data_IF_310794905788
#
_entry.id   IF_310794905788
#
_cell.length_a   1.000
_cell.length_b   1.000
_cell.length_c   1.000
_cell.angle_alpha   90.00
_cell.angle_beta   90.00
_cell.angle_gamma   90.00
#
_symmetry.space_group_name_H-M   'P 1'
#
loop_
_entity.id
_entity.type
_entity.pdbx_description
1 polymer ?
#
# COMPACT_ATOMS: atom_id res chain seq x y z
N UNK A 1 -4.53 -10.13 6.01
CA UNK A 1 -3.59 -9.85 5.75
C UNK A 1 -3.67 -10.53 4.07
N UNK A 2 -4.03 -9.92 3.00
CA UNK A 2 -3.23 -10.86 1.89
C UNK A 2 -2.36 -9.38 0.89
N UNK A 3 -1.08 -9.96 1.06
CA UNK A 3 -0.28 -8.88 0.50
C UNK A 3 -0.41 -9.66 -0.92
N UNK A 4 -1.62 -9.02 -1.79
CA UNK A 4 -1.39 -9.49 -3.36
C UNK A 4 -0.36 -9.02 -4.15
N UNK A 5 0.64 -9.60 -4.25
CA UNK A 5 2.24 -9.63 -4.51
C UNK A 5 2.60 -7.96 -4.60
N UNK A 6 4.11 -7.62 -4.84
CA UNK A 6 4.89 -6.31 -4.85
C UNK A 6 4.04 -5.40 -5.66
N UNK A 7 2.73 -5.31 -6.27
CA UNK A 7 2.18 -4.26 -6.64
C UNK A 7 1.01 -3.52 -6.13
N UNK A 8 0.43 -4.58 -4.60
CA UNK A 8 -0.56 -3.88 -4.26
C UNK A 8 -0.28 -4.06 -2.33
N UNK A 9 -0.96 -3.18 -2.01
CA UNK A 9 -1.46 -3.60 -0.16
C UNK A 9 -3.04 -3.08 0.30
N UNK A 10 -3.01 -3.56 1.27
CA UNK A 10 -4.52 -3.30 1.66
C UNK A 10 -4.73 -3.03 3.02
N UNK A 11 -5.46 -2.81 3.37
CA UNK A 11 -6.58 -2.52 4.48
C UNK A 11 -7.99 -2.79 4.36
N UNK A 12 -8.41 -2.59 5.65
CA UNK A 12 -10.23 -2.80 5.62
C UNK A 12 -10.84 -1.12 5.10
N UNK A 13 -10.04 -0.55 4.84
CA UNK A 13 -10.68 1.10 4.51
C UNK A 13 -10.40 1.34 2.70
N UNK A 14 -9.07 0.56 2.55
CA UNK A 14 -8.78 0.88 0.61
C UNK A 14 -7.74 -0.02 0.60
N UNK A 15 -7.66 -0.01 -0.79
CA UNK A 15 -6.58 -0.93 -1.84
C UNK A 15 -5.78 -0.39 -2.91
N UNK A 16 -4.74 0.06 -2.24
CA UNK A 16 -3.62 0.87 -2.56
C UNK A 16 -3.03 -0.31 -4.47
N UNK A 17 -3.28 0.56 -5.61
CA UNK A 17 -2.45 0.03 -6.31
C UNK A 17 -1.86 1.17 -7.18
N UNK A 18 -1.17 0.52 -8.06
CA UNK A 18 -0.20 1.62 -8.71
C UNK A 18 -0.42 2.61 -9.55
N UNK A 19 -0.39 3.69 -9.80
CA UNK A 19 -0.99 4.66 -10.52
C UNK A 19 -0.79 4.41 -12.67
N UNK A 20 -0.08 3.92 -12.51
CA UNK A 20 0.63 3.27 -14.00
C UNK A 20 -0.54 2.65 -14.60
N UNK A 21 -1.48 2.06 -13.41
CA UNK A 21 -2.50 0.93 -14.16
C UNK A 21 -3.90 1.93 -15.16
N UNK A 22 -3.72 2.91 -15.26
CA UNK A 22 -4.35 3.94 -15.84
C UNK A 22 -4.12 3.77 -17.38
N UNK A 23 -2.81 3.76 -17.71
CA UNK A 23 -2.16 3.49 -19.41
C UNK A 23 -2.36 1.90 -19.48
N UNK A 24 -2.37 1.14 -19.01
CA UNK A 24 -3.00 -0.20 -19.44
C UNK A 24 -4.36 -0.81 -20.16
N UNK A 25 -5.34 0.01 -20.86
CA UNK A 25 -6.27 -0.22 -21.82
C UNK A 25 -7.91 -0.61 -20.67
N UNK A 26 -8.32 -0.85 -21.38
CA UNK A 26 -9.98 -1.19 -20.82
C UNK A 26 -9.93 -2.33 -20.03
N UNK A 27 -8.95 -3.77 -20.08
CA UNK A 27 -9.14 -4.80 -19.46
C UNK A 27 -8.51 -4.52 -17.69
N UNK A 28 -7.58 -3.89 -17.48
CA UNK A 28 -7.28 -3.40 -15.95
C UNK A 28 -8.12 -2.89 -15.31
N UNK A 29 -9.55 -2.50 -15.71
CA UNK A 29 -10.18 -1.34 -14.71
C UNK A 29 -11.08 -2.36 -14.63
N UNK A 30 -11.60 -3.71 -15.24
CA UNK A 30 -12.42 -4.62 -15.16
C UNK A 30 -11.58 -5.26 -14.18
N UNK A 31 -10.43 -5.65 -14.00
CA UNK A 31 -10.00 -6.25 -12.74
C UNK A 31 -9.94 -6.00 -11.58
N UNK A 32 -9.67 -4.54 -11.52
CA UNK A 32 -9.91 -3.56 -10.25
C UNK A 32 -11.16 -3.33 -9.96
N UNK A 33 -12.21 -3.55 -10.87
CA UNK A 33 -13.49 -3.84 -10.01
C UNK A 33 -14.05 -5.11 -9.40
N UNK A 34 -13.25 -5.97 -9.77
CA UNK A 34 -14.07 -7.27 -9.47
C UNK A 34 -13.03 -7.42 -8.20
N UNK A 35 -12.23 -6.51 -8.03
CA UNK A 35 -11.16 -6.84 -6.38
C UNK A 35 -11.43 -5.89 -5.61
N UNK A 36 -12.45 -4.47 -5.89
CA UNK A 36 -13.25 -3.98 -5.28
C UNK A 36 -14.12 -4.55 -4.52
N UNK A 37 -15.07 -5.45 -5.16
CA UNK A 37 -16.03 -6.20 -5.12
C UNK A 37 -15.69 -7.27 -4.61
N UNK A 38 -14.69 -8.02 -4.69
CA UNK A 38 -14.46 -9.40 -4.16
C UNK A 38 -13.73 -8.72 -2.46
N UNK A 39 -13.14 -7.62 -2.66
CA UNK A 39 -12.69 -7.36 -1.02
C UNK A 39 -13.41 -6.29 -0.39
N UNK A 40 -14.15 -5.81 -1.08
CA UNK A 40 -15.34 -4.96 -0.59
C UNK A 40 -14.71 -3.31 0.46
N UNK A 41 -13.41 -3.20 -0.80
CA UNK A 41 -12.73 -1.96 -0.15
C UNK A 41 -12.70 -1.19 -1.39
N UNK A 42 -12.44 0.39 -0.98
CA UNK A 42 -12.38 1.02 -2.14
C UNK A 42 -10.77 0.84 -2.87
N UNK A 43 -10.79 0.87 -4.14
CA UNK A 43 -9.34 1.08 -4.78
C UNK A 43 -9.10 2.01 -4.86
N UNK A 44 -7.28 2.41 -4.76
CA UNK A 44 -6.83 3.51 -4.53
C UNK A 44 -5.82 3.66 -5.81
N UNK A 45 -5.57 4.72 -6.32
CA UNK A 45 -4.46 4.32 -7.26
C UNK A 45 -3.58 5.54 -6.77
N UNK A 46 -2.04 4.48 -5.80
CA UNK A 46 -1.55 5.58 -5.88
C UNK A 46 -0.51 5.04 -6.23
N UNK A 47 1.30 6.06 -6.03
CA UNK A 47 2.37 5.84 -6.03
C UNK A 47 3.08 6.30 -4.57
N UNK A 48 3.85 5.15 -3.94
CA UNK A 48 4.87 5.93 -3.15
C UNK A 48 6.01 5.95 -3.35
N UNK A 49 6.47 7.28 -2.76
CA UNK A 49 8.05 8.25 -3.02
C UNK A 49 8.38 7.66 -4.65
N UNK A 50 7.05 8.13 -5.50
CA UNK A 50 7.48 8.02 -6.72
C UNK A 50 7.37 6.78 -7.63
N UNK A 51 7.59 5.08 -6.42
CA UNK A 51 7.67 3.63 -7.20
C UNK A 51 6.66 3.82 -7.21
N UNK A 52 6.30 2.83 -8.53
CA UNK A 52 5.02 1.86 -8.97
C UNK A 52 4.89 0.98 -8.04
N UNK A 53 5.61 -0.30 -7.40
CA UNK A 53 5.78 -1.36 -6.62
C UNK A 53 5.21 -0.94 -5.31
N UNK A 54 4.08 -0.61 -5.00
CA UNK A 54 3.17 0.53 -3.76
C UNK A 54 3.55 -1.17 -2.64
N UNK A 55 2.72 -2.86 -2.98
CA UNK A 55 3.18 -3.58 -2.66
C UNK A 55 4.92 -4.04 -1.65
N UNK A 56 5.52 -3.61 -2.63
CA UNK A 56 7.10 -3.73 -2.09
C UNK A 56 7.74 -2.74 -1.10
N UNK A 57 6.61 -1.58 -1.06
CA UNK A 57 7.50 0.12 -0.12
C UNK A 57 7.19 0.54 0.91
N UNK A 58 5.15 -0.45 1.26
CA UNK A 58 4.79 0.09 1.61
C UNK A 58 4.04 -1.51 2.86
N UNK A 59 4.05 -1.48 4.46
CA UNK A 59 3.42 -2.76 5.28
C UNK A 59 2.20 -2.25 5.66
N UNK A 60 0.92 -2.18 5.51
CA UNK A 60 0.19 -1.80 6.49
C UNK A 60 -1.22 -2.76 6.82
N UNK A 61 -1.34 -2.07 8.11
CA UNK A 61 -2.35 -2.53 9.01
C UNK A 61 -4.17 -1.59 9.08
N UNK A 62 -4.68 -2.35 9.66
CA UNK A 62 -5.92 -1.20 9.80
C UNK A 62 -5.51 -0.28 11.21
N UNK A 63 -4.39 -0.28 11.87
CA UNK A 63 -3.99 0.69 13.07
C UNK A 63 -2.67 1.19 12.34
N UNK A 64 -2.20 0.91 11.13
CA UNK A 64 -1.53 2.06 10.31
C UNK A 64 -0.09 0.85 10.04
N UNK A 65 1.01 2.03 9.83
CA UNK A 65 1.92 0.74 9.17
C UNK A 65 2.86 1.98 8.64
N UNK A 66 4.28 1.30 8.34
CA UNK A 66 5.23 2.17 7.52
C UNK A 66 5.40 2.31 6.39
N UNK A 67 5.79 2.96 5.75
CA UNK A 67 6.21 3.73 4.44
C UNK A 67 7.52 3.63 3.99
N UNK A 68 8.08 3.97 2.80
CA UNK A 68 9.40 4.30 2.13
C UNK A 68 9.97 5.35 3.06
N UNK A 69 11.13 5.23 3.21
CA UNK A 69 11.77 6.48 3.78
C UNK A 69 11.61 7.89 3.28
N UNK A 70 11.59 7.45 1.79
CA UNK A 70 11.39 8.84 1.29
C UNK A 70 10.20 9.47 0.53
N UNK A 71 9.08 8.85 1.22
CA UNK A 71 7.96 9.64 1.15
C UNK A 71 7.81 10.90 1.93
N UNK A 72 7.06 11.88 1.15
CA UNK A 72 7.04 13.34 1.24
C UNK A 72 6.04 13.38 2.62
N UNK A 73 5.73 14.55 3.36
CA UNK A 73 5.16 14.42 4.38
C UNK A 73 3.46 15.13 3.71
N UNK A 74 3.57 15.60 2.58
CA UNK A 74 2.43 15.60 1.81
C UNK A 74 1.72 14.31 1.72
N UNK A 75 2.49 13.49 0.95
CA UNK A 75 2.05 12.04 0.36
C UNK A 75 1.36 11.28 1.75
N UNK A 76 2.36 11.37 2.79
CA UNK A 76 1.83 10.61 3.88
C UNK A 76 0.43 10.89 4.68
N UNK A 77 0.52 12.43 4.63
CA UNK A 77 -0.81 13.02 4.85
C UNK A 77 -2.25 12.66 4.11
N UNK A 78 -1.81 12.80 3.00
CA UNK A 78 -3.01 12.39 2.17
C UNK A 78 -3.41 10.90 2.19
N UNK A 79 -2.05 9.86 2.10
CA UNK A 79 -2.31 8.16 2.24
C UNK A 79 -3.15 8.15 3.72
N UNK A 80 -2.58 9.09 4.70
CA UNK A 80 -3.25 8.71 6.06
C UNK A 80 -4.72 8.74 6.14
N UNK A 81 -5.39 10.07 5.36
CA UNK A 81 -6.27 10.44 5.06
C UNK A 81 -7.04 9.22 4.06
N UNK A 82 -6.31 9.32 3.62
CA UNK A 82 -7.37 8.29 2.41
C UNK A 82 -7.55 6.55 3.07
N UNK A 83 -6.30 6.27 3.73
CA UNK A 83 -6.44 4.86 4.47
C UNK A 83 -7.28 4.69 5.75
N UNK A 84 -7.21 6.49 6.44
CA UNK A 84 -7.95 6.71 7.96
C UNK A 84 -7.15 5.94 8.88
N UNK A 85 -6.11 5.33 8.74
CA UNK A 85 -4.27 5.31 9.46
C UNK A 85 -3.56 5.95 9.73
N UNK A 86 -2.88 6.37 10.97
CA UNK A 86 -1.84 7.06 10.89
C UNK A 86 -0.57 5.96 10.41
N UNK A 87 0.13 7.01 9.13
CA UNK A 87 1.25 6.27 8.40
C UNK A 87 2.45 7.03 8.70
N UNK A 88 3.88 6.19 8.28
CA UNK A 88 4.78 7.14 9.22
C UNK A 88 6.01 6.26 8.08
N UNK A 89 6.71 7.21 7.61
CA UNK A 89 8.00 7.20 6.88
C UNK A 89 9.19 6.25 7.67
N UNK A 90 9.94 5.00 7.45
CA UNK A 90 10.34 4.38 8.13
C UNK A 90 11.10 3.16 7.59
N UNK A 91 12.36 2.75 7.80
CA UNK A 91 13.40 1.55 7.22
C UNK A 91 13.12 0.57 8.21
N UNK A 92 13.13 -0.71 6.92
CA UNK A 92 13.25 -2.18 7.54
C UNK A 92 14.94 -2.15 7.86
N UNK A 93 15.15 -3.74 8.63
CA UNK A 93 15.75 -4.43 8.44
C UNK A 93 17.34 -3.78 8.25
N UNK A 94 17.85 -2.76 9.10
CA UNK A 94 18.80 -2.38 9.46
C UNK A 94 19.50 -1.10 7.88
N UNK A 95 18.47 -0.77 7.50
CA UNK A 95 17.82 0.75 6.77
C UNK A 95 17.55 0.44 5.44
N UNK A 96 17.16 -1.04 5.21
CA UNK A 96 16.48 -1.61 4.22
C UNK A 96 15.24 -0.30 3.74
N UNK A 97 15.26 -0.31 2.72
CA UNK A 97 14.05 0.89 1.95
C UNK A 97 12.87 -0.11 1.62
N UNK A 98 13.11 -1.55 1.40
CA UNK A 98 12.01 -2.34 1.13
C UNK A 98 11.59 -2.79 2.27
N UNK A 99 10.45 -2.65 2.72
CA UNK A 99 9.68 -2.76 3.96
C UNK A 99 8.69 -4.08 3.80
N UNK A 100 8.17 -3.96 2.45
CA UNK A 100 6.84 -5.49 2.51
C UNK A 100 8.25 -6.64 2.24
N UNK A 101 9.28 -6.43 1.69
CA UNK A 101 10.05 -7.60 2.11
C UNK A 101 10.79 -8.24 2.98
N UNK A 102 10.74 -7.36 4.48
CA UNK A 102 11.48 -7.15 5.40
C UNK A 102 10.29 -7.56 6.59
N UNK A 103 9.12 -7.33 6.02
CA UNK A 103 7.94 -7.48 7.34
C UNK A 103 6.87 -7.82 6.84
N UNK A 104 5.88 -8.80 7.93
CA UNK A 104 4.30 -8.70 7.10
C UNK A 104 3.58 -8.07 8.51
N UNK A 105 2.81 -7.38 8.61
CA UNK A 105 1.91 -6.60 9.47
C UNK A 105 0.74 -7.62 9.77
N UNK A 106 -0.29 -7.69 10.72
CA UNK A 106 -1.80 -8.00 10.66
C UNK A 106 -1.86 -6.95 11.96
N UNK A 107 -3.44 -7.21 12.27
CA UNK A 107 -3.57 -6.01 13.40
C UNK A 107 -3.21 -5.92 14.79
N UNK A 108 -2.79 -7.47 14.66
CA UNK A 108 -2.44 -8.34 16.31
C UNK A 108 -1.26 -8.43 16.37
N UNK A 109 -0.01 -8.54 15.53
CA UNK A 109 1.07 -8.99 15.49
C UNK A 109 1.63 -8.69 13.64
N UNK A 110 3.46 -8.10 14.19
CA UNK A 110 4.26 -7.88 13.15
C UNK A 110 5.48 -9.20 13.33
N UNK A 111 5.49 -9.61 12.09
CA UNK A 111 6.54 -10.39 11.78
C UNK A 111 7.53 -9.44 10.63
N UNK A 112 9.10 -9.65 11.39
CA UNK A 112 10.25 -8.35 10.47
C UNK A 112 11.73 -9.00 11.01
#
# INVERSE_FOLDING_TARGET
MLAVYMITECNKNGHLVPRTAIDQGGEFDEILKIIADVLGVEVLRQTIAGNILVGSYCAISNRGGPLHPRTSIEDLDELSTLLQVPLVAGTGNRGSEVIAAGMTVNDWTSFY
#
